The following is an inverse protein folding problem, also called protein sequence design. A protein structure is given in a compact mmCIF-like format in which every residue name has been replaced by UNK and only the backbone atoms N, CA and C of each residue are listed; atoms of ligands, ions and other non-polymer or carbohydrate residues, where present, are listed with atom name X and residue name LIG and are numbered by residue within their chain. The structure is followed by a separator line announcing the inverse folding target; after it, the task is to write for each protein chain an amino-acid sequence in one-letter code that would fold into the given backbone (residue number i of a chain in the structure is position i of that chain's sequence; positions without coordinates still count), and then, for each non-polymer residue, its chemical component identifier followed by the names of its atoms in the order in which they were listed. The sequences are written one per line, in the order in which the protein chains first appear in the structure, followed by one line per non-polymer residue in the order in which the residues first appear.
data_IF_191481485098
#
_entry.id   IF_191481485098
#
_cell.length_a   1.000
_cell.length_b   1.000
_cell.length_c   1.000
_cell.angle_alpha   90.00
_cell.angle_beta   90.00
_cell.angle_gamma   90.00
#
_symmetry.space_group_name_H-M   'P 1'
#
loop_
_entity.id
_entity.type
_entity.pdbx_description
1 polymer ?
#
# COMPACT_ATOMS: atom_id res chain seq x y z
N UNK A 1 -1.82 17.96 -18.35
CA UNK A 1 -3.48 18.60 -18.59
C UNK A 1 -4.04 18.73 -17.22
N UNK A 2 -4.68 19.71 -17.29
CA UNK A 2 -6.05 20.39 -16.33
C UNK A 2 -7.05 20.65 -17.15
N UNK A 3 -8.30 20.94 -16.34
CA UNK A 3 -9.94 21.84 -16.57
C UNK A 3 -9.55 22.55 -15.27
N UNK A 4 -11.00 23.48 -15.51
CA UNK A 4 -11.39 24.07 -14.63
C UNK A 4 -11.94 23.84 -13.11
N UNK A 5 -12.72 22.19 -13.39
CA UNK A 5 -13.37 21.50 -12.54
C UNK A 5 -11.92 20.70 -11.26
N UNK A 6 -10.62 20.91 -11.93
CA UNK A 6 -9.48 20.15 -10.91
C UNK A 6 -8.97 20.60 -10.59
N UNK A 7 -7.98 19.95 -9.48
CA UNK A 7 -6.63 20.85 -9.14
C UNK A 7 -5.38 20.34 -9.82
N UNK A 8 -4.76 21.00 -10.79
CA UNK A 8 -3.12 20.28 -10.77
C UNK A 8 -3.65 18.79 -11.50
N UNK A 9 -4.43 18.85 -12.00
CA UNK A 9 -4.88 17.52 -13.21
C UNK A 9 -5.74 16.46 -11.95
N UNK A 10 -5.73 16.70 -11.01
CA UNK A 10 -6.18 15.83 -10.01
C UNK A 10 -7.83 16.27 -9.27
N UNK A 11 -8.81 15.33 -9.38
CA UNK A 11 -9.74 15.41 -8.71
C UNK A 11 -10.39 14.56 -7.46
N UNK A 12 -10.88 14.70 -6.57
CA UNK A 12 -10.94 13.82 -5.34
C UNK A 12 -9.77 13.00 -5.01
N UNK A 13 -9.99 12.39 -4.43
CA UNK A 13 -9.23 11.67 -3.37
C UNK A 13 -9.13 10.00 -3.47
N UNK A 14 -8.08 8.74 -3.39
CA UNK A 14 -8.44 7.57 -3.48
C UNK A 14 -7.43 6.71 -2.56
N UNK A 15 -7.84 6.08 -1.36
CA UNK A 15 -6.91 5.52 -0.53
C UNK A 15 -6.36 4.67 -1.02
N UNK A 16 -4.79 3.96 -0.63
CA UNK A 16 -4.37 3.10 -1.06
C UNK A 16 -4.01 2.26 0.83
N UNK A 17 -4.17 0.97 0.11
CA UNK A 17 -4.42 0.00 1.72
C UNK A 17 -3.77 -0.94 1.41
N UNK A 18 -2.70 -1.80 2.54
CA UNK A 18 -1.59 -2.73 3.05
C UNK A 18 -2.95 -3.26 4.21
N UNK A 19 -3.71 -4.06 3.98
CA UNK A 19 -4.20 -5.16 4.82
C UNK A 19 -3.80 -6.16 5.42
N UNK A 20 -3.21 -6.49 6.12
CA UNK A 20 -2.48 -7.58 7.19
C UNK A 20 -3.63 -8.02 8.49
N UNK A 21 -3.52 -8.88 7.89
CA UNK A 21 -4.70 -10.01 8.69
C UNK A 21 -3.51 -10.88 9.91
N UNK A 22 -3.79 -10.32 10.97
CA UNK A 22 -3.45 -11.68 12.46
C UNK A 22 -3.10 -12.96 12.06
N UNK A 23 -2.63 -13.67 11.09
CA UNK A 23 -2.39 -15.00 11.28
C UNK A 23 -2.19 -15.65 12.32
N UNK A 24 -2.26 -16.99 12.10
CA UNK A 24 -1.79 -17.73 13.42
C UNK A 24 0.08 -17.64 13.48
N UNK A 25 0.68 -17.58 12.60
CA UNK A 25 1.98 -17.68 11.79
C UNK A 25 2.66 -16.13 12.70
N UNK A 26 1.70 -14.90 12.32
CA UNK A 26 1.96 -13.74 13.06
C UNK A 26 1.89 -13.57 14.40
N UNK A 27 0.55 -13.77 14.92
CA UNK A 27 0.35 -14.10 16.04
C UNK A 27 1.43 -14.80 17.06
N UNK A 28 2.16 -15.98 16.62
CA UNK A 28 3.11 -16.80 16.92
C UNK A 28 4.41 -15.95 17.25
N UNK A 29 4.33 -15.04 16.21
CA UNK A 29 5.57 -14.29 15.93
C UNK A 29 5.42 -12.95 17.02
N UNK A 30 4.46 -12.03 17.34
CA UNK A 30 4.32 -11.44 17.71
C UNK A 30 4.50 -12.03 19.04
N UNK A 31 3.67 -13.02 19.71
CA UNK A 31 4.64 -13.92 21.37
C UNK A 31 6.12 -14.16 21.30
N UNK A 32 6.31 -14.04 20.34
CA UNK A 32 7.85 -14.40 20.42
C UNK A 32 8.76 -13.05 20.45
N UNK A 33 8.19 -12.08 20.28
CA UNK A 33 8.90 -10.82 20.66
C UNK A 33 9.94 -10.99 19.36
N UNK A 34 9.17 -10.80 17.60
CA UNK A 34 10.10 -10.94 16.39
C UNK A 34 10.05 -9.52 15.90
N UNK A 35 10.99 -9.21 15.24
CA UNK A 35 10.94 -7.70 14.74
C UNK A 35 10.54 -7.62 13.77
N UNK A 36 10.47 -6.40 13.47
CA UNK A 36 9.43 -5.79 12.14
C UNK A 36 10.02 -6.16 10.47
N UNK A 37 11.08 -6.76 10.63
CA UNK A 37 11.24 -7.48 9.33
C UNK A 37 11.28 -9.02 9.46
N UNK A 38 10.79 -9.81 10.00
CA UNK A 38 10.30 -11.22 10.16
C UNK A 38 8.94 -11.00 9.96
N UNK A 39 8.13 -10.13 10.38
CA UNK A 39 6.31 -9.97 10.77
C UNK A 39 6.52 -9.67 9.16
N UNK A 40 7.32 -8.55 8.77
CA UNK A 40 7.29 -8.55 7.01
C UNK A 40 7.46 -9.28 6.03
N UNK A 41 8.17 -10.12 6.40
CA UNK A 41 8.52 -11.34 5.09
C UNK A 41 7.27 -12.47 5.57
N UNK A 42 6.88 -12.54 6.95
CA UNK A 42 6.02 -13.44 6.81
C UNK A 42 4.45 -12.76 6.32
N UNK A 43 4.03 -11.81 6.28
CA UNK A 43 3.16 -11.07 5.74
C UNK A 43 3.38 -11.13 4.49
N UNK A 44 4.26 -11.23 3.92
CA UNK A 44 4.78 -11.34 1.98
C UNK A 44 4.17 -12.53 1.69
N UNK A 45 4.78 -13.81 2.25
CA UNK A 45 4.51 -15.18 2.10
C UNK A 45 2.88 -15.81 2.36
N UNK A 46 2.26 -14.51 3.07
CA UNK A 46 0.66 -14.82 3.75
C UNK A 46 -0.51 -13.47 2.45
N UNK A 47 1.19 -13.18 1.40
CA UNK A 47 0.34 -13.03 -0.24
C UNK A 47 -0.04 -11.47 0.19
N UNK A 48 0.13 -10.70 1.39
CA UNK A 48 -0.32 -9.67 1.89
C UNK A 48 0.68 -8.73 0.95
N UNK A 49 -0.23 -7.40 0.26
CA UNK A 49 -0.22 -6.58 -1.02
C UNK A 49 0.51 -5.43 0.25
N UNK A 50 1.64 -4.31 -0.15
CA UNK A 50 2.26 -3.73 0.28
C UNK A 50 1.24 -2.06 -0.15
N UNK A 51 1.59 -1.36 0.50
CA UNK A 51 1.35 0.24 -0.07
C UNK A 51 1.41 0.80 -1.22
N UNK A 52 3.31 0.36 -1.74
CA UNK A 52 2.87 0.62 -2.91
C UNK A 52 2.22 -0.19 -3.94
N UNK A 53 2.60 -1.71 -3.85
CA UNK A 53 2.18 -2.49 -4.50
C UNK A 53 0.61 -2.34 -5.22
N UNK A 54 -0.38 -1.72 -3.74
CA UNK A 54 -1.80 -1.33 -3.58
C UNK A 54 -1.83 -0.09 -4.91
N UNK A 55 -1.19 0.79 -4.59
CA UNK A 55 -1.03 2.01 -5.46
C UNK A 55 -0.72 1.94 -6.93
N UNK A 56 0.39 1.25 -7.13
CA UNK A 56 0.71 0.09 -8.74
C UNK A 56 -0.37 -0.49 -9.02
N UNK A 57 -1.49 -0.64 -8.90
CA UNK A 57 -2.79 -1.43 -9.09
C UNK A 57 -4.11 -0.77 -9.66
N UNK A 58 -3.62 0.58 -8.99
CA UNK A 58 -4.69 2.03 -8.86
C UNK A 58 -4.07 2.49 -10.16
N UNK A 59 -2.97 2.73 -10.41
CA UNK A 59 -1.80 3.32 -11.71
C UNK A 59 -2.86 2.62 -12.69
N UNK A 60 -2.47 1.04 -13.02
CA UNK A 60 -3.05 0.15 -13.77
C UNK A 60 -3.96 0.21 -14.08
N UNK A 61 -4.92 0.68 -13.12
CA UNK A 61 -6.46 0.63 -13.20
C UNK A 61 -6.98 2.38 -13.80
N UNK A 62 -5.89 3.32 -14.20
CA UNK A 62 -6.10 4.61 -14.44
C UNK A 62 -6.33 5.53 -13.64
N UNK A 63 -6.65 5.16 -12.33
CA UNK A 63 -7.45 5.52 -11.06
C UNK A 63 -6.09 7.06 -10.08
N UNK A 64 -5.21 6.72 -10.22
CA UNK A 64 -3.83 7.72 -9.93
C UNK A 64 -2.20 7.58 -11.09
N UNK A 65 -1.94 8.51 -10.57
CA UNK A 65 -0.81 8.92 -11.55
C UNK A 65 0.33 7.80 -10.54
N UNK A 66 1.36 7.31 -11.43
CA UNK A 66 2.57 6.85 -10.82
C UNK A 66 3.64 7.64 -10.19
N UNK A 67 3.32 9.28 -10.11
CA UNK A 67 3.86 10.10 -9.36
C UNK A 67 3.44 10.26 -7.83
N UNK A 68 1.99 10.42 -7.96
CA UNK A 68 1.49 10.58 -6.59
C UNK A 68 1.59 9.06 -5.89
N UNK A 69 1.90 7.68 -6.66
CA UNK A 69 1.73 6.88 -5.61
C UNK A 69 3.38 6.96 -5.49
N UNK A 70 4.34 7.30 -6.35
CA UNK A 70 6.08 7.31 -5.84
C UNK A 70 5.63 8.28 -4.24
N UNK A 71 5.42 9.49 -4.49
CA UNK A 71 5.22 10.45 -3.49
C UNK A 71 4.90 10.16 -1.97
N UNK A 72 3.58 9.58 -2.74
CA UNK A 72 2.79 9.01 -1.08
C UNK A 72 3.80 7.23 -0.35
N UNK A 73 4.47 6.90 -1.46
CA UNK A 73 4.94 5.85 -0.47
C UNK A 73 6.70 5.46 -0.55
N UNK A 74 7.25 6.78 -0.85
CA UNK A 74 8.93 6.97 -0.65
C UNK A 74 9.29 6.67 0.83
N UNK A 75 8.62 6.11 1.83
CA UNK A 75 8.69 5.80 3.02
C UNK A 75 9.87 4.72 2.88
#
# INVERSE_FOLDING_TARGET
VGCDECTGGFKGRTGIFQVMPVTEAISQMIIAGAGQDQIEKQAALDGVITLRQSGLNKVRAGVTSLEEVLRVTSS
#
